data_IF_643214072574
#
_entry.id   IF_643214072574
#
_cell.length_a   1.000
_cell.length_b   1.000
_cell.length_c   1.000
_cell.angle_alpha   90.00
_cell.angle_beta   90.00
_cell.angle_gamma   90.00
#
_symmetry.space_group_name_H-M   'P 1'
#
loop_
_entity.id
_entity.type
_entity.pdbx_description
1 polymer ?
#
# COMPACT_ATOMS: atom_id res chain seq x y z
N UNK A 1 9.81 -1.38 9.65
CA UNK A 1 10.03 -1.75 8.43
C UNK A 1 9.43 -0.34 7.75
N UNK A 2 10.27 0.29 7.34
CA UNK A 2 10.17 1.43 5.86
C UNK A 2 9.38 0.65 4.52
N UNK A 3 8.07 1.28 4.28
CA UNK A 3 7.29 0.56 3.36
C UNK A 3 7.38 1.37 1.83
N UNK A 4 7.32 0.53 0.98
CA UNK A 4 7.90 1.12 -0.04
C UNK A 4 6.32 1.13 -1.06
N UNK A 5 5.98 2.54 -1.99
CA UNK A 5 4.61 2.53 -2.58
C UNK A 5 3.97 1.38 -3.54
N UNK A 6 5.30 0.36 -4.07
CA UNK A 6 5.03 -0.61 -4.58
C UNK A 6 3.92 -1.97 -3.60
N UNK A 7 4.68 -1.87 -2.20
CA UNK A 7 4.16 -3.06 -1.46
C UNK A 7 2.78 -2.67 -1.38
N UNK A 8 2.39 -1.28 -1.05
CA UNK A 8 1.25 -0.85 -0.61
C UNK A 8 0.10 -1.11 -2.14
N UNK A 9 0.14 -0.85 -3.49
CA UNK A 9 -0.30 -0.83 -4.74
C UNK A 9 -0.77 -2.62 -4.70
N UNK A 10 0.97 -3.37 -4.46
CA UNK A 10 0.84 -4.50 -4.69
C UNK A 10 -0.62 -5.61 -3.84
N UNK A 11 -0.79 -4.88 -2.35
CA UNK A 11 -2.03 -5.32 -1.18
C UNK A 11 -3.05 -4.72 -2.18
N UNK A 12 -3.41 -4.06 -2.51
CA UNK A 12 -4.66 -3.37 -2.80
C UNK A 12 -5.34 -3.41 -4.37
N UNK A 13 -4.18 -3.77 -5.00
CA UNK A 13 -4.44 -4.85 -6.42
C UNK A 13 -4.40 -5.95 -6.39
N UNK A 14 -4.60 -6.75 -5.86
CA UNK A 14 -4.21 -8.00 -5.57
C UNK A 14 -3.19 -8.98 -6.29
N UNK A 15 -2.04 -8.28 -6.40
CA UNK A 15 -0.83 -9.43 -6.84
C UNK A 15 -0.61 -10.56 -6.09
N UNK A 16 0.10 -11.50 -6.44
CA UNK A 16 0.46 -12.32 -6.28
C UNK A 16 1.03 -12.26 -4.55
N UNK A 17 1.63 -11.56 -4.26
CA UNK A 17 2.50 -11.57 -3.52
C UNK A 17 1.71 -10.59 -1.90
N UNK A 18 0.28 -10.14 -2.55
CA UNK A 18 -0.44 -9.49 -1.39
C UNK A 18 -0.08 -10.04 0.02
N UNK A 19 -0.55 -11.76 0.34
CA UNK A 19 -0.89 -11.69 1.45
C UNK A 19 0.44 -12.42 1.66
N UNK A 20 1.97 -11.87 1.59
CA UNK A 20 2.97 -12.16 2.45
C UNK A 20 3.35 -11.09 2.15
N UNK A 21 3.03 -9.67 1.57
CA UNK A 21 3.30 -8.08 2.59
C UNK A 21 2.57 -7.90 3.46
N UNK A 22 1.12 -8.37 3.56
CA UNK A 22 -0.02 -8.23 4.22
C UNK A 22 0.39 -8.63 5.92
N UNK A 23 0.89 -10.12 5.80
CA UNK A 23 1.53 -10.41 6.44
C UNK A 23 2.90 -9.99 6.73
N UNK A 24 3.80 -9.55 5.99
CA UNK A 24 4.69 -8.71 6.61
C UNK A 24 4.68 -7.50 7.46
N UNK A 25 4.09 -6.67 7.00
CA UNK A 25 3.16 -5.64 7.72
C UNK A 25 2.68 -5.74 9.29
N UNK A 26 1.16 -6.73 9.02
CA UNK A 26 0.95 -7.10 10.54
C UNK A 26 1.98 -7.29 11.67
N UNK A 27 3.01 -8.03 11.30
CA UNK A 27 3.98 -8.26 12.36
C UNK A 27 5.29 -7.19 12.90
N UNK A 28 5.18 -6.17 12.37
CA UNK A 28 5.53 -4.88 12.05
C UNK A 28 5.04 -3.63 13.48
N UNK A 29 5.69 -3.69 14.44
CA UNK A 29 4.81 -2.34 15.82
C UNK A 29 4.87 -1.08 14.87
N UNK A 30 5.86 -0.54 14.18
CA UNK A 30 5.18 0.73 13.46
C UNK A 30 6.37 0.63 12.26
N UNK A 31 5.30 0.27 10.81
CA UNK A 31 5.77 0.35 9.54
C UNK A 31 5.46 1.46 9.46
N UNK A 32 6.84 2.57 8.61
CA UNK A 32 6.14 3.57 8.24
C UNK A 32 6.54 4.04 6.45
N UNK A 33 5.92 4.96 5.99
CA UNK A 33 5.94 5.37 4.91
C UNK A 33 6.61 7.18 4.37
N UNK A 34 7.17 7.04 3.43
CA UNK A 34 7.84 8.70 3.47
C UNK A 34 6.36 9.31 2.90
N UNK A 35 6.85 10.91 2.52
CA UNK A 35 5.88 11.11 2.06
C UNK A 35 5.85 11.26 0.46
N UNK A 36 6.53 10.66 0.09
CA UNK A 36 6.44 10.76 -1.54
C UNK A 36 5.71 9.71 -1.96
N UNK A 37 6.53 8.54 -1.13
CA UNK A 37 5.79 7.21 -1.72
C UNK A 37 4.38 6.80 -1.50
N UNK A 38 3.76 7.37 -0.46
CA UNK A 38 2.77 7.79 -0.14
C UNK A 38 1.93 8.26 -0.78
N UNK A 39 2.19 9.30 -1.25
CA UNK A 39 1.67 10.26 -2.78
C UNK A 39 1.42 9.28 -3.77
N UNK A 40 2.82 8.78 -4.09
CA UNK A 40 2.85 7.60 -5.38
C UNK A 40 1.81 6.79 -5.45
N UNK A 41 1.54 6.10 -3.89
CA UNK A 41 0.64 5.29 -4.00
C UNK A 41 -0.68 6.02 -3.95
N UNK A 42 -0.99 6.80 -3.10
CA UNK A 42 -2.03 7.13 -3.83
C UNK A 42 -2.73 7.90 -5.07
N UNK A 43 -1.53 8.36 -6.03
CA UNK A 43 -1.86 8.58 -7.09
C UNK A 43 -2.68 7.48 -7.98
N UNK A 44 -1.03 5.92 -7.57
CA UNK A 44 -1.79 5.02 -8.47
C UNK A 44 -2.54 4.46 -8.22
N UNK A 45 -3.07 4.11 -6.89
CA UNK A 45 -4.54 3.53 -6.38
C UNK A 45 -5.59 4.44 -6.92
N UNK A 46 -5.82 5.70 -6.72
CA UNK A 46 -6.76 6.87 -7.37
C UNK A 46 -6.70 6.63 -9.04
N UNK A 47 -6.11 6.47 -9.56
CA UNK A 47 -5.98 6.44 -11.08
C UNK A 47 -6.50 4.56 -11.24
N UNK A 48 -6.46 3.79 -10.38
CA UNK A 48 -6.98 2.29 -10.78
C UNK A 48 -8.22 1.81 -10.39
N UNK A 49 -8.19 2.19 -8.98
CA UNK A 49 -9.16 1.77 -8.66
C UNK A 49 -10.59 3.39 -7.66
N UNK A 50 -10.03 3.98 -7.64
CA UNK A 50 -10.91 5.63 -7.81
C UNK A 50 -10.87 5.30 -6.48
N UNK A 51 -12.37 6.21 -6.01
CA UNK A 51 -12.57 6.64 -4.35
C UNK A 51 -12.63 5.07 -3.50
N UNK A 52 -12.97 3.93 -3.51
CA UNK A 52 -13.06 2.95 -3.00
C UNK A 52 -11.62 2.83 -2.65
N UNK A 53 -10.48 2.35 -3.73
CA UNK A 53 -8.97 2.30 -3.42
C UNK A 53 -8.85 3.30 -2.10
N UNK A 54 -8.75 4.75 -2.74
CA UNK A 54 -8.13 5.74 -1.38
C UNK A 54 -9.41 5.41 -0.51
N UNK A 55 -10.04 4.95 0.16
CA UNK A 55 -10.82 4.61 1.42
C UNK A 55 -10.32 3.17 2.10
N UNK A 56 -9.41 2.40 1.20
CA UNK A 56 -8.73 1.88 2.15
C UNK A 56 -7.32 2.22 2.09
N UNK A 57 -6.71 3.15 1.70
CA UNK A 57 -5.42 3.45 2.35
C UNK A 57 -5.69 4.50 3.49
N UNK A 58 -7.05 4.75 3.99
CA UNK A 58 -6.94 5.51 5.10
C UNK A 58 -7.17 4.88 6.46
#
# INVERSE_FOLDING_TARGET
>A
MVVDSSALVAILLGEPERDALARALAGVEMPGICAPNWLEALMVISARLGRPGLQALR
#
